data_IF_338051351836
#
_entry.id   IF_338051351836
#
_cell.length_a   1.000
_cell.length_b   1.000
_cell.length_c   1.000
_cell.angle_alpha   90.00
_cell.angle_beta   90.00
_cell.angle_gamma   90.00
#
_symmetry.space_group_name_H-M   'P 1'
#
loop_
_entity.id
_entity.type
_entity.pdbx_description
1 polymer ?
#
# COMPACT_ATOMS: atom_id res chain seq x y z
N UNK A 1 -17.67 -3.56 12.06
CA UNK A 1 -17.44 -4.11 11.21
C UNK A 1 -18.35 -4.85 10.10
N UNK A 2 -18.44 -4.14 8.92
CA UNK A 2 -19.59 -4.44 8.52
C UNK A 2 -19.18 -4.93 7.05
N UNK A 3 -20.08 -6.12 6.71
CA UNK A 3 -20.32 -6.51 4.75
C UNK A 3 -20.12 -6.21 3.89
N UNK A 4 -19.59 -5.10 3.34
CA UNK A 4 -19.87 -5.02 2.30
C UNK A 4 -20.41 -5.68 0.73
N UNK A 5 -20.60 -5.56 -0.51
CA UNK A 5 -20.06 -6.26 -1.31
C UNK A 5 -18.61 -7.03 -1.69
N UNK A 6 -17.72 -5.93 -1.87
CA UNK A 6 -16.33 -6.42 -2.02
C UNK A 6 -15.59 -7.19 -0.23
N UNK A 7 -16.22 -7.05 0.37
CA UNK A 7 -15.57 -7.45 1.61
C UNK A 7 -15.84 -6.83 2.95
N UNK A 8 -15.22 -6.38 3.83
CA UNK A 8 -15.47 -6.29 5.18
C UNK A 8 -15.33 -4.47 5.23
N UNK A 9 -15.53 -3.78 5.75
CA UNK A 9 -15.33 -2.22 6.30
C UNK A 9 -15.64 -1.72 7.47
N UNK A 10 -14.23 -1.34 8.38
CA UNK A 10 -14.62 -1.09 9.43
C UNK A 10 -15.77 0.28 9.44
N UNK A 11 -16.48 0.51 10.34
CA UNK A 11 -18.00 1.27 10.81
C UNK A 11 -17.86 2.07 11.96
N UNK A 12 -17.23 1.85 12.89
CA UNK A 12 -17.18 1.80 14.49
C UNK A 12 -15.80 2.56 14.51
N UNK A 13 -15.52 3.64 15.46
CA UNK A 13 -14.34 3.83 16.25
C UNK A 13 -13.55 2.64 16.88
N UNK A 14 -12.60 3.00 17.47
CA UNK A 14 -12.10 2.12 18.72
C UNK A 14 -11.02 0.66 17.68
N UNK A 15 -10.98 0.09 18.97
CA UNK A 15 -9.69 -0.96 18.15
C UNK A 15 -11.18 -2.29 17.13
N UNK A 16 -9.89 -2.71 15.94
CA UNK A 16 -10.69 -4.16 15.19
C UNK A 16 -9.81 -5.06 15.33
N UNK A 17 -10.20 -6.27 14.92
CA UNK A 17 -8.97 -7.28 14.64
C UNK A 17 -9.87 -7.94 13.12
N UNK A 18 -9.11 -7.76 12.59
CA UNK A 18 -9.78 -8.60 10.83
C UNK A 18 -8.89 -8.82 10.32
N UNK A 19 -9.43 -10.78 9.41
CA UNK A 19 -8.27 -11.04 8.24
C UNK A 19 -8.14 -10.38 7.08
N UNK A 20 -7.24 -10.07 6.73
CA UNK A 20 -6.62 -9.03 5.68
C UNK A 20 -7.56 -9.91 4.28
N UNK A 21 -7.76 -10.87 4.40
CA UNK A 21 -8.58 -11.93 3.35
C UNK A 21 -9.62 -11.45 3.37
N UNK A 22 -10.66 -10.93 4.13
CA UNK A 22 -11.98 -10.52 4.40
C UNK A 22 -12.01 -9.63 4.12
N UNK A 23 -11.31 -8.25 4.04
CA UNK A 23 -11.60 -6.99 4.04
C UNK A 23 -11.76 -6.80 2.54
N UNK A 24 -12.62 -5.51 2.09
CA UNK A 24 -12.67 -4.47 1.07
C UNK A 24 -11.75 -4.34 0.36
N UNK A 25 -10.87 -4.85 -0.72
CA UNK A 25 -10.00 -5.01 -1.53
C UNK A 25 -10.55 -4.08 -3.03
N UNK A 26 -9.67 -2.88 -3.59
CA UNK A 26 -10.16 -2.12 -4.50
C UNK A 26 -8.85 -2.72 -5.40
N UNK A 27 -9.26 -2.52 -6.59
CA UNK A 27 -8.54 -3.21 -8.17
C UNK A 27 -8.65 -2.06 -9.32
N UNK A 28 -7.64 -1.67 -9.57
CA UNK A 28 -7.22 -0.82 -10.73
C UNK A 28 -6.16 -1.30 -11.76
N UNK A 29 -6.63 -1.69 -13.07
CA UNK A 29 -5.72 -2.31 -14.20
C UNK A 29 -4.82 -1.55 -14.45
N UNK A 30 -3.39 -2.27 -13.95
CA UNK A 30 -2.09 -1.64 -14.25
C UNK A 30 -1.80 -1.14 -12.46
N UNK A 31 -2.34 -1.08 -11.94
CA UNK A 31 -2.20 -1.04 -10.13
C UNK A 31 -2.44 -2.28 -9.23
N UNK A 32 -2.55 -2.91 -9.45
CA UNK A 32 -2.83 -4.35 -8.78
C UNK A 32 -3.93 -3.93 -7.65
N UNK A 33 -4.12 -4.69 -6.86
CA UNK A 33 -5.32 -4.47 -5.95
C UNK A 33 -4.43 -4.23 -4.85
N UNK A 34 -5.36 -3.61 -3.58
CA UNK A 34 -4.96 -3.17 -2.42
C UNK A 34 -5.98 -3.19 -1.43
N UNK A 35 -5.42 -3.22 -0.14
CA UNK A 35 -6.68 -2.69 0.63
C UNK A 35 -6.05 -2.11 1.96
N UNK A 36 -6.74 -0.69 2.98
CA UNK A 36 -6.03 -0.01 3.45
C UNK A 36 -6.60 0.15 5.13
N UNK A 37 -7.35 -1.28 4.94
CA UNK A 37 -8.10 -1.73 6.10
C UNK A 37 -8.94 -0.32 6.69
N UNK A 38 -9.43 0.78 6.54
CA UNK A 38 -10.07 1.63 6.50
C UNK A 38 -11.32 1.51 5.45
N UNK A 39 -12.41 2.28 6.22
CA UNK A 39 -13.58 2.79 5.62
C UNK A 39 -13.45 4.22 5.19
N UNK A 40 -15.19 4.25 4.51
CA UNK A 40 -15.75 5.77 4.50
C UNK A 40 -15.65 7.04 5.67
N UNK A 41 -15.91 6.03 7.17
CA UNK A 41 -15.77 7.12 8.11
C UNK A 41 -15.06 6.66 9.16
N UNK A 42 -14.25 5.60 8.99
CA UNK A 42 -13.15 5.02 9.69
C UNK A 42 -11.22 5.31 8.83
N UNK A 43 -11.12 6.70 9.50
CA UNK A 43 -9.38 6.77 9.05
C UNK A 43 -8.47 6.95 10.09
N UNK A 44 -7.34 6.34 9.04
CA UNK A 44 -6.29 6.10 10.82
C UNK A 44 -5.44 7.60 10.77
N UNK A 45 -5.65 8.11 12.20
CA UNK A 45 -4.96 9.34 12.23
C UNK A 45 -3.29 9.56 11.61
N UNK A 46 -2.42 8.91 12.45
CA UNK A 46 -1.22 8.92 12.37
C UNK A 46 -0.31 8.71 11.30
N UNK A 47 -0.76 7.16 10.79
CA UNK A 47 -0.42 6.05 9.83
C UNK A 47 -1.53 5.44 9.30
N UNK A 48 -1.03 5.63 7.33
CA UNK A 48 -1.50 4.81 7.04
C UNK A 48 -0.94 3.57 6.58
N UNK A 49 -1.80 2.43 6.60
CA UNK A 49 -1.27 1.26 6.09
C UNK A 49 -2.22 0.27 4.80
N UNK A 50 -1.05 -0.23 4.17
CA UNK A 50 -1.62 -0.98 3.09
C UNK A 50 -1.43 -2.09 2.45
N UNK A 51 -2.06 -3.00 2.13
CA UNK A 51 -1.72 -4.01 1.42
C UNK A 51 -2.51 -3.85 0.40
N UNK A 52 -0.69 -4.49 -0.67
CA UNK A 52 -1.04 -4.58 -2.20
C UNK A 52 -0.52 -5.89 -2.87
N UNK A 53 -1.11 -6.48 -3.48
CA UNK A 53 -1.13 -7.51 -4.13
C UNK A 53 -0.69 -7.08 -6.08
N UNK A 54 0.39 -7.50 -6.49
CA UNK A 54 0.86 -6.59 -7.55
C UNK A 54 1.10 -7.77 -8.69
N UNK A 55 0.51 -8.19 -9.73
CA UNK A 55 1.03 -8.99 -10.95
C UNK A 55 2.18 -8.26 -11.41
N UNK A 56 2.58 -9.25 -12.77
CA UNK A 56 4.12 -8.32 -13.37
C UNK A 56 3.59 -7.15 -13.92
N UNK A 57 4.09 -6.10 -14.08
CA UNK A 57 4.21 -4.91 -14.45
C UNK A 57 3.26 -3.81 -13.81
N UNK A 58 2.46 -4.50 -12.58
CA UNK A 58 1.86 -3.39 -11.49
C UNK A 58 2.46 -2.80 -11.16
N UNK A 59 2.10 -1.54 -11.05
CA UNK A 59 2.99 -0.24 -10.01
C UNK A 59 2.51 0.01 -9.26
N UNK A 60 3.05 0.21 -8.40
CA UNK A 60 1.96 0.67 -6.98
C UNK A 60 2.20 2.25 -6.65
N UNK A 61 0.93 2.57 -7.19
CA UNK A 61 1.12 4.41 -7.54
C UNK A 61 2.54 4.93 -8.81
N UNK A 62 1.94 6.06 -8.72
CA UNK A 62 2.87 6.21 -10.37
C UNK A 62 3.95 6.89 -9.35
N UNK A 63 5.28 6.62 -9.98
CA UNK A 63 6.27 7.13 -9.62
C UNK A 63 6.20 8.69 -8.93
N UNK A 64 6.27 9.23 -7.62
CA UNK A 64 6.29 10.20 -7.11
C UNK A 64 6.91 10.15 -5.39
N UNK A 65 7.13 11.63 -5.16
CA UNK A 65 7.76 11.96 -3.71
C UNK A 65 6.16 12.50 -2.73
N UNK A 66 6.47 12.01 -1.85
CA UNK A 66 5.34 12.20 -0.56
C UNK A 66 6.40 12.66 -0.05
N UNK A 67 5.54 13.77 0.85
CA UNK A 67 5.85 15.28 1.64
C UNK A 67 6.80 14.39 3.13
N UNK A 68 5.79 12.91 3.59
CA UNK A 68 6.11 12.33 4.47
C UNK A 68 6.09 10.96 4.63
N UNK A 69 7.17 10.27 5.17
CA UNK A 69 7.54 8.78 5.22
C UNK A 69 7.06 7.51 4.68
N UNK A 70 7.36 7.37 3.95
CA UNK A 70 6.69 5.90 3.79
C UNK A 70 7.60 4.41 3.57
N UNK A 71 7.40 3.56 4.10
CA UNK A 71 7.96 2.55 4.50
C UNK A 71 7.36 1.09 3.52
N UNK A 72 7.68 0.10 3.14
CA UNK A 72 7.49 -0.89 2.66
C UNK A 72 8.60 -2.17 3.07
N UNK A 73 7.27 -3.22 2.83
CA UNK A 73 8.11 -4.35 3.35
C UNK A 73 7.76 -5.75 1.93
N UNK A 74 8.36 -6.14 1.58
CA UNK A 74 7.82 -6.90 0.55
C UNK A 74 7.38 -8.32 1.24
N UNK A 75 6.25 -9.11 1.61
CA UNK A 75 5.74 -10.14 1.97
C UNK A 75 6.37 -11.41 1.02
N UNK A 76 5.96 -11.38 -0.22
CA UNK A 76 6.04 -12.26 -0.89
C UNK A 76 6.20 -12.02 -2.71
N UNK A 77 6.72 -12.88 -3.45
CA UNK A 77 7.19 -12.41 -4.50
C UNK A 77 8.37 -11.79 -5.02
N UNK A 78 8.28 -10.91 -5.90
CA UNK A 78 9.47 -10.20 -6.22
C UNK A 78 8.79 -8.75 -6.74
N UNK A 79 9.71 -8.11 -6.85
CA UNK A 79 8.85 -6.51 -7.17
C UNK A 79 10.39 -5.80 -8.10
N UNK A 80 10.70 -4.68 -8.55
CA UNK A 80 11.44 -3.40 -9.07
C UNK A 80 11.18 -2.27 -8.69
N UNK A 81 12.51 -1.96 -7.17
CA UNK A 81 12.01 -0.65 -6.97
C UNK A 81 12.78 0.74 -7.89
N UNK A 82 11.90 1.56 -8.45
CA UNK A 82 12.61 2.65 -8.74
C UNK A 82 12.63 3.96 -8.13
N UNK A 83 14.18 4.56 -7.64
CA UNK A 83 13.86 5.00 -6.60
C UNK A 83 15.22 6.41 -6.96
N UNK A 84 15.04 7.66 -6.73
CA UNK A 84 15.70 8.32 -6.88
C UNK A 84 16.18 8.22 -8.52
N UNK A 85 15.83 7.76 -9.40
CA UNK A 85 16.45 7.21 -10.91
C UNK A 85 17.31 6.11 -10.94
N UNK A 86 17.30 5.34 -9.76
CA UNK A 86 17.85 4.23 -9.78
C UNK A 86 17.20 2.82 -9.52
N UNK A 87 17.63 1.91 -10.38
CA UNK A 87 16.47 0.65 -10.70
C UNK A 87 17.23 -0.64 -9.57
N UNK A 88 16.58 -1.38 -8.43
CA UNK A 88 16.82 -2.29 -7.15
C UNK A 88 15.71 -3.27 -7.61
N UNK A 89 16.01 -4.54 -7.42
CA UNK A 89 15.34 -5.61 -7.99
C UNK A 89 15.08 -5.73 -6.06
N UNK A 90 14.08 -6.16 -5.78
CA UNK A 90 13.31 -6.44 -4.38
C UNK A 90 13.12 -8.26 -4.36
N UNK A 91 12.84 -8.87 -3.10
CA UNK A 91 12.43 -10.14 -3.05
C UNK A 91 11.74 -9.75 -1.51
N UNK A 92 10.99 -11.16 -1.56
CA UNK A 92 10.93 -11.29 -0.12
C UNK A 92 11.47 -10.69 1.30
N UNK A 93 10.65 -9.88 2.14
CA UNK A 93 11.65 -9.10 3.24
C UNK A 93 12.33 -8.37 3.43
N UNK A 94 12.84 -7.86 1.74
CA UNK A 94 13.04 -7.08 1.50
C UNK A 94 12.42 -5.61 1.92
N UNK A 95 13.01 -4.53 2.79
CA UNK A 95 12.77 -3.75 3.20
C UNK A 95 12.91 -2.29 2.95
N UNK A 96 12.30 -0.89 2.46
CA UNK A 96 12.46 0.11 1.61
C UNK A 96 11.80 1.11 2.77
N UNK A 97 12.66 1.58 3.02
CA UNK A 97 12.69 3.17 3.73
C UNK A 97 12.68 4.27 2.93
N UNK A 98 11.48 5.15 2.62
CA UNK A 98 11.51 6.73 2.06
C UNK A 98 11.33 7.67 2.80
N UNK A 99 12.17 8.49 3.15
CA UNK A 99 12.20 9.76 3.60
C UNK A 99 10.95 10.65 3.04
N UNK A 100 11.06 11.37 3.43
CA UNK A 100 10.21 12.74 2.97
C UNK A 100 10.95 13.46 1.67
N UNK A 101 9.74 13.32 0.38
CA UNK A 101 10.73 14.15 -0.58
C UNK A 101 11.61 13.14 -1.50
N UNK A 102 11.47 11.54 -0.99
CA UNK A 102 12.32 10.40 -1.80
C UNK A 102 11.45 10.08 -2.73
N UNK A 103 11.62 10.04 -4.25
CA UNK A 103 10.74 9.79 -5.08
C UNK A 103 10.68 8.18 -5.81
N UNK A 104 9.77 8.05 -5.79
CA UNK A 104 10.07 6.00 -6.01
C UNK A 104 8.59 5.62 -6.17
N UNK A 105 8.67 4.24 -6.77
CA UNK A 105 7.60 4.05 -7.09
C UNK A 105 8.16 2.27 -7.46
N UNK A 106 7.04 1.18 -6.64
CA UNK A 106 7.10 -0.59 -7.17
C UNK A 106 6.09 -1.01 -7.94
N UNK A 107 6.96 -1.72 -8.39
CA UNK A 107 6.58 -2.76 -9.96
C UNK A 107 6.81 -4.12 -9.34
N UNK A 108 5.56 -4.40 -9.41
CA UNK A 108 5.40 -6.14 -9.58
C UNK A 108 6.18 -6.87 -10.82
N UNK A 109 7.20 -7.63 -10.00
CA UNK A 109 8.38 -8.50 -11.14
C UNK A 109 8.52 -9.53 -11.24
N UNK A 110 7.27 -10.57 -10.74
CA UNK A 110 7.44 -12.17 -10.43
C UNK A 110 6.20 -12.50 -11.33
N UNK A 111 6.25 -14.11 -12.14
CA UNK A 111 5.08 -14.62 -12.60
C UNK A 111 3.94 -14.86 -11.45
N UNK A 112 3.92 -15.02 -10.46
CA UNK A 112 3.30 -15.21 -9.54
C UNK A 112 2.71 -13.16 -8.45
N UNK A 113 1.78 -13.29 -7.75
CA UNK A 113 1.27 -12.42 -7.12
C UNK A 113 2.57 -11.87 -5.96
N UNK A 114 3.31 -10.56 -6.31
CA UNK A 114 3.48 -9.76 -5.62
C UNK A 114 3.25 -8.89 -3.94
N UNK A 115 3.53 -9.46 -2.59
CA UNK A 115 2.58 -8.63 -1.74
C UNK A 115 3.16 -7.61 -1.08
N UNK A 116 3.11 -6.50 -0.96
CA UNK A 116 3.56 -5.04 -0.37
C UNK A 116 2.74 -4.85 0.58
N UNK A 117 3.10 -5.12 1.52
CA UNK A 117 3.01 -4.09 3.65
C UNK A 117 3.34 -2.29 2.87
N UNK A 118 2.42 -1.41 2.81
CA UNK A 118 2.87 -0.05 2.92
C UNK A 118 2.37 0.48 4.14
N UNK A 119 3.54 1.05 4.57
CA UNK A 119 2.95 2.40 5.53
C UNK A 119 3.59 3.79 5.61
N UNK A 120 2.38 4.69 5.40
CA UNK A 120 2.83 5.91 5.51
C UNK A 120 2.84 7.17 6.62
N UNK A 121 3.29 7.42 6.63
CA UNK A 121 3.01 8.92 8.10
C UNK A 121 1.93 9.75 7.45
N UNK A 122 1.42 10.29 8.33
CA UNK A 122 0.39 11.08 7.96
C UNK A 122 0.20 12.58 8.66
N UNK A 123 0.28 13.42 8.35
CA UNK A 123 0.32 15.15 8.49
C UNK A 123 -1.41 15.39 9.42
N UNK A 124 -1.43 15.67 10.25
CA UNK A 124 -2.72 16.21 10.94
C UNK A 124 -3.43 16.77 9.83
N UNK A 125 -4.61 17.08 9.57
CA UNK A 125 -5.23 18.16 8.33
C UNK A 125 -5.19 17.41 6.85
N UNK A 126 -3.62 16.47 6.63
CA UNK A 126 -3.51 16.68 5.19
C UNK A 126 -4.24 14.99 4.54
N UNK A 127 -4.87 15.03 3.97
CA UNK A 127 -5.65 14.09 3.44
C UNK A 127 -4.04 12.86 2.93
N UNK A 128 -4.73 11.49 2.14
CA UNK A 128 -3.49 10.88 1.33
C UNK A 128 -4.13 11.26 -0.02
N UNK A 129 -3.40 12.52 -0.02
CA UNK A 129 -3.96 13.26 -1.47
C UNK A 129 -3.01 12.92 -2.87
N UNK A 130 -1.90 12.21 -2.76
CA UNK A 130 -1.33 11.66 -3.85
C UNK A 130 -1.15 10.56 -4.63
N UNK A 131 -2.48 9.92 -3.89
CA UNK A 131 -2.62 8.38 -4.11
C UNK A 131 -3.77 8.31 -5.38
#
# INVERSE_FOLDING_TARGET
MERGEAGLVPVDEGWFVVNAREMEWLAVDGSGAWTSFEGPHIRFEQVGVALNVLGRGDAMAMYHAEETQEDFLVLSGEALLIIEGRERPLKAWDFVHCPSWTEHVIIGASDGPCIVLAVGARRKGVGCATR
#
